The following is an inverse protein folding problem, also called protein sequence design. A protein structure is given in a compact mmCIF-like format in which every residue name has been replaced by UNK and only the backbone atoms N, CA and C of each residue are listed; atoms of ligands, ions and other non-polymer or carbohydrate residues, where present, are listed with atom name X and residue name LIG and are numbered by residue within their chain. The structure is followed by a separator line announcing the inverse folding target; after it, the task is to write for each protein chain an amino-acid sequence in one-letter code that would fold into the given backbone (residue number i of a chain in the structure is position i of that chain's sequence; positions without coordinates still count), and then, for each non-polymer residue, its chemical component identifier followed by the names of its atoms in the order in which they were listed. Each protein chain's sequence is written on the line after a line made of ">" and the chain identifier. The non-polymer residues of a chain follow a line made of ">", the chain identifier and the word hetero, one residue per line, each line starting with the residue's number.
data_IF_942782482852
#
_entry.id   IF_942782482852
#
_cell.length_a   1.000
_cell.length_b   1.000
_cell.length_c   1.000
_cell.angle_alpha   90.00
_cell.angle_beta   90.00
_cell.angle_gamma   90.00
#
_symmetry.space_group_name_H-M   'P 1'
#
loop_
_entity.id
_entity.type
_entity.pdbx_description
1 polymer ?
#
# COMPACT_ATOMS: atom_id res chain seq x y z
N UNK A 1 22.03 -51.92 -52.89
CA UNK A 1 21.73 -51.47 -53.51
C UNK A 1 20.38 -50.61 -54.21
N UNK A 2 19.93 -51.30 -54.69
CA UNK A 2 18.36 -51.57 -55.58
C UNK A 2 17.57 -51.00 -54.71
N UNK A 3 17.23 -51.76 -53.07
CA UNK A 3 15.92 -51.20 -52.67
C UNK A 3 16.30 -50.36 -51.64
N UNK A 4 17.26 -49.79 -51.37
CA UNK A 4 17.69 -47.96 -50.96
C UNK A 4 17.47 -47.40 -51.88
N UNK A 5 17.88 -47.67 -53.07
CA UNK A 5 17.21 -46.25 -54.44
C UNK A 5 15.86 -46.97 -54.34
N UNK A 6 15.17 -47.87 -54.40
CA UNK A 6 13.74 -47.74 -54.79
C UNK A 6 12.75 -47.15 -53.44
N UNK A 7 13.22 -47.16 -52.35
CA UNK A 7 12.88 -46.40 -50.90
C UNK A 7 12.82 -45.17 -51.02
N UNK A 8 14.44 -44.39 -51.76
CA UNK A 8 14.56 -43.20 -52.25
C UNK A 8 13.55 -42.52 -52.69
N UNK A 9 13.59 -43.42 -54.16
CA UNK A 9 12.55 -42.54 -55.08
C UNK A 9 10.87 -42.48 -54.92
N UNK A 10 10.28 -43.83 -53.95
CA UNK A 10 9.06 -44.04 -53.20
C UNK A 10 9.41 -42.50 -52.28
N UNK A 11 9.81 -42.76 -51.57
CA UNK A 11 9.93 -40.98 -50.77
C UNK A 11 9.96 -39.51 -51.15
N UNK A 12 10.41 -39.34 -52.62
CA UNK A 12 10.70 -38.35 -53.29
C UNK A 12 9.19 -38.09 -54.18
N UNK A 13 8.74 -39.54 -54.52
CA UNK A 13 7.52 -39.37 -55.31
C UNK A 13 6.02 -39.33 -54.33
N UNK A 14 6.02 -39.54 -53.30
CA UNK A 14 5.08 -39.06 -52.26
C UNK A 14 5.53 -37.69 -51.65
N UNK A 15 6.66 -36.73 -51.50
CA UNK A 15 6.28 -35.52 -51.10
C UNK A 15 6.19 -34.82 -52.08
N UNK A 16 6.19 -35.27 -53.64
CA UNK A 16 5.68 -33.87 -55.22
C UNK A 16 4.42 -33.87 -55.11
N UNK A 17 3.64 -34.18 -55.04
CA UNK A 17 2.06 -34.01 -54.96
C UNK A 17 2.08 -32.70 -53.71
N UNK A 18 2.11 -33.06 -52.68
CA UNK A 18 2.08 -32.01 -50.92
C UNK A 18 2.50 -30.28 -51.67
N UNK A 19 4.38 -30.85 -52.18
CA UNK A 19 5.16 -29.64 -52.41
C UNK A 19 4.24 -28.86 -53.90
N UNK A 20 3.84 -29.82 -54.81
CA UNK A 20 3.45 -28.61 -55.97
C UNK A 20 2.23 -28.16 -55.35
N UNK A 21 1.07 -29.21 -54.86
CA UNK A 21 -0.09 -28.26 -54.56
C UNK A 21 -0.18 -27.22 -53.27
N UNK A 22 0.91 -27.07 -52.60
CA UNK A 22 0.78 -26.15 -51.90
C UNK A 22 1.67 -24.93 -52.56
N UNK A 23 2.26 -24.93 -53.82
CA UNK A 23 3.26 -23.51 -53.99
C UNK A 23 2.12 -23.45 -55.64
N UNK A 24 1.15 -24.35 -56.41
CA UNK A 24 -0.01 -24.05 -57.44
C UNK A 24 -0.84 -23.50 -57.15
N UNK A 25 -1.49 -23.93 -55.79
CA UNK A 25 -2.58 -23.68 -55.81
C UNK A 25 -3.11 -23.39 -54.09
N UNK A 26 -2.16 -23.52 -53.13
CA UNK A 26 -2.74 -23.11 -51.55
C UNK A 26 -1.66 -21.67 -51.42
N UNK A 27 -0.73 -21.54 -51.53
CA UNK A 27 -0.10 -20.31 -51.69
C UNK A 27 -0.35 -19.23 -52.65
N UNK A 28 -0.80 -19.45 -54.14
CA UNK A 28 -1.34 -18.39 -54.95
C UNK A 28 -2.32 -18.06 -54.20
N UNK A 29 -3.41 -18.96 -53.44
CA UNK A 29 -5.24 -18.30 -53.23
C UNK A 29 -4.71 -17.37 -51.84
N UNK A 30 -4.01 -17.95 -51.19
CA UNK A 30 -3.87 -17.40 -50.02
C UNK A 30 -2.71 -15.94 -49.99
N UNK A 31 -1.87 -15.61 -51.05
CA UNK A 31 -1.23 -14.19 -51.83
C UNK A 31 -2.29 -13.48 -52.22
N UNK A 32 -2.89 -14.40 -53.18
CA UNK A 32 -4.37 -13.75 -53.88
C UNK A 32 -5.08 -12.89 -52.70
N UNK A 33 -6.09 -13.77 -51.61
CA UNK A 33 -6.79 -13.09 -50.44
C UNK A 33 -5.97 -12.19 -50.04
N UNK A 34 -4.58 -12.10 -49.71
CA UNK A 34 -3.35 -11.09 -48.78
C UNK A 34 -3.80 -10.18 -49.78
N UNK A 35 -3.37 -9.80 -50.75
CA UNK A 35 -3.68 -8.53 -51.47
C UNK A 35 -4.75 -8.03 -51.78
N UNK A 36 -6.12 -9.03 -51.95
CA UNK A 36 -7.11 -8.28 -52.03
C UNK A 36 -7.76 -7.56 -50.40
N UNK A 37 -7.39 -8.40 -49.73
CA UNK A 37 -7.25 -7.95 -48.47
C UNK A 37 -6.50 -6.50 -48.04
N UNK A 38 -5.40 -6.39 -48.81
CA UNK A 38 -4.90 -5.14 -48.25
C UNK A 38 -5.46 -3.50 -48.76
N UNK A 39 -5.96 -4.57 -50.50
CA UNK A 39 -6.17 -3.33 -50.99
C UNK A 39 -7.64 -2.59 -50.02
N UNK A 40 -8.47 -3.51 -49.68
CA UNK A 40 -9.82 -3.50 -48.95
C UNK A 40 -9.69 -2.30 -48.00
N UNK A 41 -8.82 -2.83 -46.83
CA UNK A 41 -7.70 -2.02 -46.14
C UNK A 41 -7.17 -0.80 -46.27
N UNK A 42 -6.68 -0.59 -47.71
CA UNK A 42 -6.77 1.16 -48.17
C UNK A 42 -7.71 1.99 -48.40
N UNK A 43 -8.26 1.20 -48.99
CA UNK A 43 -9.80 1.71 -49.65
C UNK A 43 -10.70 2.07 -48.17
N UNK A 44 -10.43 1.19 -47.01
CA UNK A 44 -11.07 1.72 -45.93
C UNK A 44 -10.29 2.55 -45.32
N UNK A 45 -9.07 3.10 -45.29
CA UNK A 45 -8.18 4.21 -44.83
C UNK A 45 -7.51 3.91 -43.90
N UNK A 46 -6.90 2.61 -44.01
CA UNK A 46 -6.41 2.05 -42.77
C UNK A 46 -4.68 2.35 -43.19
N UNK A 47 -4.01 2.99 -42.51
CA UNK A 47 -2.42 2.87 -42.40
C UNK A 47 -1.96 1.74 -41.91
N UNK A 48 -0.49 1.79 -42.49
CA UNK A 48 0.35 0.83 -41.32
C UNK A 48 1.93 1.35 -41.07
N UNK A 49 2.20 0.99 -40.11
CA UNK A 49 3.58 1.31 -39.80
C UNK A 49 4.71 1.05 -40.59
N UNK A 50 4.26 -0.72 -41.17
CA UNK A 50 5.49 -0.97 -42.37
C UNK A 50 4.95 -0.60 -44.09
N UNK A 51 6.01 0.21 -44.33
CA UNK A 51 5.85 1.19 -45.55
C UNK A 51 6.13 0.39 -46.25
N UNK A 52 6.91 -1.00 -46.49
CA UNK A 52 7.13 -1.57 -47.77
C UNK A 52 6.25 -3.04 -47.87
N UNK A 53 4.67 -3.21 -47.72
CA UNK A 53 4.15 -3.96 -47.15
C UNK A 53 3.75 -4.42 -49.19
N UNK A 54 4.03 -3.39 -49.95
CA UNK A 54 3.56 -3.44 -51.23
C UNK A 54 4.60 -4.07 -52.31
N UNK A 55 5.97 -3.74 -51.58
CA UNK A 55 7.72 -4.31 -51.91
C UNK A 55 7.47 -5.84 -51.26
N UNK A 56 7.16 -6.32 -50.48
CA UNK A 56 6.38 -7.78 -50.27
C UNK A 56 5.88 -8.74 -50.49
N UNK A 57 4.91 -8.09 -50.83
CA UNK A 57 3.78 -8.63 -51.70
C UNK A 57 4.11 -8.73 -53.33
N UNK A 58 5.02 -7.76 -53.75
CA UNK A 58 5.74 -8.31 -55.24
C UNK A 58 7.03 -9.54 -55.29
N UNK A 59 7.54 -9.09 -54.04
CA UNK A 59 8.60 -10.60 -53.63
C UNK A 59 8.08 -11.71 -53.79
N UNK A 60 6.88 -11.65 -53.00
CA UNK A 60 6.47 -13.12 -52.38
C UNK A 60 6.05 -13.62 -54.26
N UNK A 61 5.45 -12.71 -54.73
CA UNK A 61 4.94 -13.16 -56.41
C UNK A 61 6.62 -13.39 -57.07
N UNK A 62 7.44 -12.73 -56.67
CA UNK A 62 8.70 -13.52 -57.62
C UNK A 62 9.15 -14.57 -56.60
N UNK A 63 9.15 -15.03 -55.82
CA UNK A 63 9.56 -15.76 -54.97
C UNK A 63 8.53 -17.43 -55.44
N UNK A 64 7.36 -17.15 -55.51
CA UNK A 64 6.85 -17.98 -56.06
C UNK A 64 6.98 -18.96 -57.37
N UNK A 65 6.93 -17.53 -58.42
CA UNK A 65 7.70 -17.91 -59.73
C UNK A 65 8.98 -18.47 -59.89
N UNK A 66 10.03 -18.21 -58.96
CA UNK A 66 10.98 -18.87 -58.86
C UNK A 66 11.07 -19.97 -58.37
N UNK A 67 10.36 -20.61 -57.55
CA UNK A 67 10.46 -22.17 -57.05
C UNK A 67 9.16 -22.73 -57.47
N UNK A 68 8.58 -22.23 -58.83
CA UNK A 68 8.37 -23.11 -59.50
C UNK A 68 9.51 -24.38 -60.46
N UNK A 69 10.21 -23.26 -60.90
CA UNK A 69 11.76 -23.94 -61.48
C UNK A 69 12.43 -24.64 -60.80
N UNK A 70 12.57 -24.41 -59.21
CA UNK A 70 12.87 -25.57 -58.28
C UNK A 70 12.43 -26.96 -58.59
N UNK A 71 10.98 -26.44 -59.11
CA UNK A 71 9.95 -28.14 -59.09
C UNK A 71 10.77 -28.36 -60.23
N UNK A 72 10.67 -27.94 -61.98
CA UNK A 72 11.17 -28.01 -63.30
C UNK A 72 12.47 -28.53 -62.64
N UNK A 73 13.41 -28.69 -61.84
CA UNK A 73 14.48 -28.98 -61.98
C UNK A 73 14.88 -30.29 -61.18
N UNK A 74 13.53 -30.35 -60.14
CA UNK A 74 13.27 -31.71 -59.29
C UNK A 74 14.68 -31.22 -58.01
N UNK A 75 14.84 -29.75 -57.99
CA UNK A 75 15.40 -29.21 -56.44
C UNK A 75 14.30 -29.19 -55.12
N UNK A 76 13.94 -30.51 -55.02
CA UNK A 76 12.62 -30.67 -54.15
C UNK A 76 12.81 -30.24 -52.59
N UNK A 77 14.12 -30.18 -51.96
CA UNK A 77 14.67 -29.75 -50.41
C UNK A 77 14.42 -28.15 -50.67
N UNK A 78 14.73 -27.70 -51.81
CA UNK A 78 14.84 -26.21 -52.25
C UNK A 78 13.31 -25.58 -52.22
N UNK A 79 12.60 -26.65 -52.60
CA UNK A 79 10.86 -26.05 -53.18
C UNK A 79 10.22 -25.97 -51.91
N UNK A 80 10.42 -26.92 -51.20
CA UNK A 80 9.99 -27.60 -49.78
C UNK A 80 10.03 -26.11 -48.63
N UNK A 81 11.30 -25.63 -48.69
CA UNK A 81 12.49 -25.00 -47.91
C UNK A 81 11.50 -23.66 -48.34
N UNK A 82 11.69 -23.13 -49.66
CA UNK A 82 11.13 -21.80 -50.34
C UNK A 82 9.87 -21.48 -50.13
N UNK A 83 9.11 -22.78 -50.08
CA UNK A 83 7.42 -23.34 -49.68
C UNK A 83 6.86 -22.48 -48.16
N UNK A 84 8.14 -23.01 -47.20
CA UNK A 84 7.83 -22.61 -46.34
C UNK A 84 8.22 -20.91 -46.06
N UNK A 85 9.43 -20.27 -46.36
CA UNK A 85 9.33 -19.08 -46.02
C UNK A 85 8.70 -18.27 -46.68
N UNK A 86 7.84 -18.77 -48.03
CA UNK A 86 6.75 -17.72 -48.70
C UNK A 86 5.64 -18.00 -48.04
N UNK A 87 4.89 -18.99 -46.97
CA UNK A 87 4.35 -19.39 -45.83
C UNK A 87 4.61 -18.16 -44.59
N UNK A 88 5.67 -18.76 -44.19
CA UNK A 88 5.81 -17.23 -42.93
C UNK A 88 5.86 -16.08 -43.46
N UNK A 89 6.04 -15.85 -44.11
CA UNK A 89 6.08 -14.34 -44.77
C UNK A 89 4.30 -13.69 -44.95
N UNK A 90 3.77 -14.49 -45.79
CA UNK A 90 2.54 -14.48 -45.85
C UNK A 90 1.78 -14.27 -44.63
N UNK A 91 1.99 -14.87 -43.57
CA UNK A 91 1.15 -15.05 -42.37
C UNK A 91 1.85 -13.94 -41.63
N UNK A 92 2.97 -13.16 -41.81
CA UNK A 92 3.47 -12.09 -41.50
C UNK A 92 2.83 -11.07 -41.97
N UNK A 93 2.71 -10.59 -42.88
CA UNK A 93 1.38 -9.79 -43.55
C UNK A 93 -0.24 -10.25 -42.94
N UNK A 94 -0.42 -11.32 -42.85
CA UNK A 94 -1.62 -11.14 -42.34
C UNK A 94 -1.75 -11.16 -40.80
N UNK A 95 -0.63 -11.05 -39.95
CA UNK A 95 -0.59 -10.67 -38.57
C UNK A 95 -0.50 -9.67 -38.55
N UNK A 96 0.12 -8.55 -39.29
CA UNK A 96 0.04 -7.03 -39.50
C UNK A 96 -1.40 -6.61 -40.02
N UNK A 97 -2.41 -7.30 -40.89
CA UNK A 97 -3.44 -6.68 -40.83
C UNK A 97 -4.62 -7.17 -40.04
N UNK A 98 -4.10 -8.27 -39.79
CA UNK A 98 -4.82 -8.68 -38.45
C UNK A 98 -4.96 -8.18 -37.09
N UNK A 99 -3.54 -7.38 -36.82
CA UNK A 99 -3.68 -6.11 -35.86
C UNK A 99 -3.84 -4.57 -35.70
N UNK A 100 -3.58 -4.44 -36.84
CA UNK A 100 -4.61 -2.78 -37.18
C UNK A 100 -6.10 -3.33 -37.39
N UNK A 101 -6.79 -4.15 -37.65
CA UNK A 101 -7.98 -4.36 -37.58
C UNK A 101 -8.41 -4.14 -36.34
N UNK A 102 -7.66 -4.97 -35.20
CA UNK A 102 -7.61 -5.37 -33.65
C UNK A 102 -7.94 -3.74 -33.47
N UNK A 103 -6.50 -3.40 -33.56
CA UNK A 103 -6.25 -2.11 -32.92
C UNK A 103 -7.51 -0.69 -32.97
N UNK A 104 -7.99 -0.90 -34.07
CA UNK A 104 -9.63 -0.05 -34.41
C UNK A 104 -10.23 -0.27 -33.72
N UNK A 105 -10.32 -1.58 -33.12
CA UNK A 105 -11.89 -1.59 -32.63
C UNK A 105 -11.38 -1.15 -31.06
N UNK A 106 -10.29 -0.92 -30.84
CA UNK A 106 -9.83 -0.62 -29.17
C UNK A 106 -9.28 0.73 -29.44
N UNK A 107 -8.87 1.91 -30.58
CA UNK A 107 -9.14 2.85 -30.80
C UNK A 107 -10.46 3.53 -30.11
N UNK A 108 -11.51 3.02 -30.98
CA UNK A 108 -12.66 3.41 -31.34
C UNK A 108 -13.46 3.51 -29.72
N UNK A 109 -12.97 2.49 -28.82
CA UNK A 109 -13.65 2.43 -27.76
C UNK A 109 -12.93 3.28 -26.42
N UNK A 110 -11.78 3.05 -27.14
CA UNK A 110 -11.11 4.59 -25.82
C UNK A 110 -11.24 5.75 -26.19
N UNK A 111 -11.67 6.43 -27.20
CA UNK A 111 -12.19 7.31 -27.87
C UNK A 111 -13.61 8.06 -27.54
N UNK A 112 -14.27 6.84 -27.37
CA UNK A 112 -15.43 6.86 -26.40
C UNK A 112 -15.43 6.78 -25.12
N UNK A 113 -14.56 6.49 -24.42
CA UNK A 113 -14.78 6.50 -23.14
C UNK A 113 -13.56 7.38 -22.13
N UNK A 114 -12.60 7.80 -22.88
CA UNK A 114 -11.38 8.22 -21.96
C UNK A 114 -12.53 9.90 -21.72
N UNK A 115 -13.31 10.26 -22.86
CA UNK A 115 -13.28 12.00 -22.31
C UNK A 115 -14.21 11.66 -21.01
N UNK A 116 -15.20 11.22 -20.63
CA UNK A 116 -15.98 11.04 -19.90
C UNK A 116 -15.40 10.32 -18.70
N UNK A 117 -14.28 9.32 -18.79
CA UNK A 117 -13.04 9.17 -17.80
C UNK A 117 -12.62 10.19 -16.79
N UNK A 118 -11.98 11.22 -18.09
CA UNK A 118 -11.41 12.67 -17.91
C UNK A 118 -12.19 13.36 -16.93
N UNK A 119 -13.60 13.68 -17.16
CA UNK A 119 -14.50 14.54 -16.84
C UNK A 119 -14.62 13.86 -15.24
N UNK A 120 -14.76 12.97 -15.23
CA UNK A 120 -14.96 12.43 -13.91
C UNK A 120 -13.42 12.25 -12.80
N UNK A 121 -12.56 12.62 -13.29
CA UNK A 121 -11.15 12.73 -12.60
C UNK A 121 -11.16 14.19 -12.18
N UNK A 122 -11.57 15.11 -12.99
CA UNK A 122 -11.89 16.41 -13.42
C UNK A 122 -12.77 16.79 -12.03
N UNK A 123 -13.47 16.28 -11.80
CA UNK A 123 -15.18 16.44 -10.80
C UNK A 123 -14.85 16.18 -9.82
N UNK A 124 -13.86 14.89 -9.18
CA UNK A 124 -13.06 14.07 -8.38
C UNK A 124 -12.00 15.61 -7.87
N UNK A 125 -11.14 15.66 -8.75
CA UNK A 125 -10.20 16.56 -8.14
C UNK A 125 -10.98 18.37 -7.80
N UNK A 126 -11.76 18.92 -7.81
CA UNK A 126 -12.67 20.04 -7.66
C UNK A 126 -13.03 19.81 -6.36
N UNK A 127 -13.60 18.69 -5.83
CA UNK A 127 -13.87 17.81 -4.47
C UNK A 127 -12.83 18.34 -3.84
N UNK A 128 -11.65 17.67 -4.33
CA UNK A 128 -10.34 17.45 -3.40
C UNK A 128 -10.12 18.99 -3.17
N UNK A 129 -10.19 20.03 -4.25
CA UNK A 129 -9.83 21.55 -3.85
C UNK A 129 -10.45 21.98 -3.13
N UNK A 130 -11.91 21.86 -3.05
CA UNK A 130 -12.81 22.19 -2.17
C UNK A 130 -12.87 21.64 -0.46
N UNK A 131 -12.71 20.41 -0.73
CA UNK A 131 -11.97 19.76 0.65
C UNK A 131 -11.01 20.38 1.43
N UNK A 132 -9.96 20.53 0.86
CA UNK A 132 -8.59 21.26 1.01
C UNK A 132 -8.91 22.63 1.72
N UNK A 133 -9.72 23.03 0.94
CA UNK A 133 -9.98 24.73 1.08
C UNK A 133 -11.16 24.97 2.50
N UNK A 134 -11.41 23.93 2.94
CA UNK A 134 -12.98 23.77 3.74
C UNK A 134 -11.43 23.24 5.24
N UNK A 135 -11.28 22.71 4.68
CA UNK A 135 -9.93 22.14 6.12
C UNK A 135 -9.15 22.95 6.30
N UNK A 136 -8.25 23.41 5.35
CA UNK A 136 -7.31 24.26 6.04
C UNK A 136 -8.00 26.03 6.51
N UNK A 137 -9.38 25.79 7.00
CA UNK A 137 -9.94 27.20 8.03
C UNK A 137 -9.64 26.45 9.26
N UNK A 138 -9.19 24.88 9.75
CA UNK A 138 -9.31 24.37 11.04
C UNK A 138 -8.31 23.63 11.13
N UNK A 139 -7.39 23.68 10.00
CA UNK A 139 -6.16 22.57 10.19
C UNK A 139 -5.22 23.60 9.34
N UNK A 140 -3.90 23.32 9.63
CA UNK A 140 -2.48 23.27 8.83
C UNK A 140 -2.28 22.39 7.73
N UNK A 141 -2.81 22.65 6.60
CA UNK A 141 -2.69 21.68 5.76
C UNK A 141 -1.34 21.90 5.14
N UNK A 142 -0.45 20.92 5.12
CA UNK A 142 0.71 20.41 4.25
C UNK A 142 0.68 21.09 3.10
N UNK A 143 2.05 21.90 2.61
CA UNK A 143 2.18 22.74 1.13
C UNK A 143 2.19 21.54 0.36
N UNK A 144 2.57 20.39 0.12
CA UNK A 144 3.01 19.15 -0.69
C UNK A 144 1.26 18.68 -1.27
N UNK A 145 0.22 18.86 -0.43
CA UNK A 145 -0.80 18.40 -0.63
C UNK A 145 -1.48 19.39 -1.38
N UNK A 146 -1.32 20.57 -1.08
CA UNK A 146 -1.51 21.49 -1.54
C UNK A 146 -1.93 21.89 -3.11
N UNK A 147 -0.26 21.51 -3.21
CA UNK A 147 0.55 22.09 -4.54
C UNK A 147 0.38 20.82 -5.34
N UNK A 148 0.46 18.88 -4.79
CA UNK A 148 -0.50 18.23 -5.52
C UNK A 148 -1.55 18.21 -6.18
N UNK A 149 -2.58 18.48 -5.47
CA UNK A 149 -3.83 18.55 -6.21
C UNK A 149 -3.94 19.84 -7.45
N UNK A 150 -2.60 20.67 -7.07
CA UNK A 150 -2.82 21.65 -8.00
C UNK A 150 -2.21 20.98 -9.19
N UNK A 151 -0.94 20.30 -8.99
CA UNK A 151 -0.48 19.51 -10.37
C UNK A 151 -1.63 18.75 -11.25
N UNK A 152 -2.10 18.20 -10.26
CA UNK A 152 -3.15 17.02 -10.72
C UNK A 152 -4.20 17.89 -11.63
N UNK A 153 -4.59 18.73 -11.15
CA UNK A 153 -5.37 19.80 -12.58
C UNK A 153 -4.45 19.94 -13.56
N UNK A 154 -3.24 20.40 -13.72
CA UNK A 154 -2.95 20.92 -14.76
C UNK A 154 -2.50 19.71 -15.68
N UNK A 155 -2.03 18.57 -14.86
CA UNK A 155 -2.02 17.21 -15.57
C UNK A 155 -3.71 16.70 -16.15
N UNK A 156 -4.44 16.62 -15.60
CA UNK A 156 -5.77 16.60 -16.26
C UNK A 156 -6.34 17.38 -17.32
N UNK A 157 -5.64 18.92 -17.26
CA UNK A 157 -6.33 19.65 -18.30
C UNK A 157 -5.15 19.28 -19.66
N UNK A 158 -3.95 18.89 -19.60
CA UNK A 158 -3.02 18.44 -20.46
C UNK A 158 -3.61 17.76 -21.10
N UNK A 159 -4.20 16.39 -20.37
CA UNK A 159 -4.60 15.02 -21.19
C UNK A 159 -5.69 15.29 -21.70
N UNK A 160 -6.33 16.49 -21.50
CA UNK A 160 -7.49 16.63 -22.12
C UNK A 160 -7.34 17.50 -23.40
N UNK A 161 -6.34 18.25 -23.45
CA UNK A 161 -6.22 18.75 -24.77
C UNK A 161 -5.62 17.46 -26.02
N UNK A 162 -4.40 16.17 -25.29
CA UNK A 162 -4.11 15.65 -25.86
C UNK A 162 -4.76 14.52 -26.29
N UNK A 163 -5.99 13.94 -25.48
CA UNK A 163 -7.53 13.57 -25.93
C UNK A 163 -7.76 13.93 -27.25
N UNK A 164 -8.13 15.05 -27.08
CA UNK A 164 -8.78 15.93 -27.86
C UNK A 164 -7.83 15.67 -29.74
N UNK A 165 -6.75 16.39 -29.55
CA UNK A 165 -5.59 16.07 -30.63
C UNK A 165 -5.87 14.93 -31.17
N UNK A 166 -5.23 13.74 -30.40
CA UNK A 166 -5.70 12.51 -30.63
C UNK A 166 -6.95 12.05 -31.85
N UNK A 167 -7.62 12.75 -31.28
CA UNK A 167 -9.30 12.62 -31.86
C UNK A 167 -9.36 13.27 -33.05
N UNK A 168 -9.22 14.88 -33.14
CA UNK A 168 -8.54 15.37 -34.33
C UNK A 168 -8.02 14.55 -35.67
N UNK A 169 -6.39 14.36 -35.21
CA UNK A 169 -5.68 13.15 -35.72
C UNK A 169 -6.24 11.84 -36.10
N UNK A 170 -7.38 11.55 -35.65
CA UNK A 170 -7.83 10.18 -35.79
C UNK A 170 -8.92 10.68 -37.61
N UNK A 171 -9.54 11.77 -37.24
CA UNK A 171 -10.39 12.60 -38.41
C UNK A 171 -9.86 13.02 -39.48
N UNK A 172 -8.51 13.48 -39.48
CA UNK A 172 -7.46 14.20 -40.20
C UNK A 172 -6.49 12.86 -41.14
N UNK A 173 -7.14 11.72 -41.02
CA UNK A 173 -6.04 10.66 -41.67
C UNK A 173 -4.83 10.60 -41.78
N UNK A 174 -3.56 10.34 -40.55
CA UNK A 174 -2.31 10.02 -41.17
C UNK A 174 -1.32 8.95 -40.60
N UNK A 175 -2.19 8.73 -39.12
CA UNK A 175 -1.63 7.25 -38.30
C UNK A 175 -1.45 5.88 -38.38
N UNK A 176 -1.22 4.88 -38.35
CA UNK A 176 -2.09 3.64 -38.38
C UNK A 176 -2.54 3.42 -36.90
N UNK A 177 -3.67 2.42 -36.84
CA UNK A 177 -4.42 2.48 -35.41
C UNK A 177 -3.56 1.92 -34.58
N UNK A 178 -2.36 0.90 -34.39
CA UNK A 178 -1.92 0.45 -33.81
C UNK A 178 -0.50 1.09 -33.07
N UNK A 179 -0.53 2.63 -33.64
CA UNK A 179 0.23 3.32 -32.97
C UNK A 179 -0.68 4.25 -32.24
N UNK A 180 -2.29 4.69 -32.73
CA UNK A 180 -2.76 5.61 -31.98
C UNK A 180 -3.78 5.00 -30.29
N UNK A 181 -3.22 3.46 -30.77
CA UNK A 181 -4.01 2.36 -29.49
C UNK A 181 -2.53 2.60 -28.27
N UNK A 182 -1.14 2.94 -28.94
CA UNK A 182 -0.75 2.59 -27.70
C UNK A 182 -0.55 4.16 -27.33
N UNK A 183 -0.45 5.38 -27.88
CA UNK A 183 -0.84 6.50 -27.35
C UNK A 183 -1.74 6.78 -26.50
N UNK A 184 -2.86 6.53 -26.91
CA UNK A 184 -4.30 6.08 -26.14
C UNK A 184 -4.11 5.65 -24.67
N UNK A 185 -3.34 4.32 -24.74
CA UNK A 185 -3.36 3.39 -23.95
C UNK A 185 -2.23 4.17 -22.74
N UNK A 186 -1.55 4.86 -23.00
CA UNK A 186 -0.37 5.23 -22.35
C UNK A 186 -1.36 6.70 -21.70
N UNK A 187 -1.70 7.17 -22.15
CA UNK A 187 -3.00 8.34 -21.42
C UNK A 187 -3.95 7.64 -21.06
N UNK A 188 -4.59 6.69 -21.25
CA UNK A 188 -5.23 5.78 -19.86
C UNK A 188 -4.50 5.14 -18.79
N UNK A 189 -3.49 4.80 -19.09
CA UNK A 189 -2.29 4.52 -18.15
C UNK A 189 -2.30 5.96 -16.82
N UNK A 190 -1.72 7.09 -17.35
CA UNK A 190 -1.22 7.92 -16.88
C UNK A 190 -2.94 8.80 -15.68
N UNK A 191 -4.12 8.35 -16.41
CA UNK A 191 -5.78 8.86 -16.17
C UNK A 191 -5.67 7.75 -14.73
N UNK A 192 -5.04 6.57 -14.88
CA UNK A 192 -5.40 5.60 -13.71
C UNK A 192 -4.23 5.95 -12.93
N UNK A 193 -3.47 6.19 -12.56
CA UNK A 193 -2.30 6.85 -11.93
C UNK A 193 -2.39 8.54 -11.32
N UNK A 194 -3.37 9.35 -11.93
CA UNK A 194 -3.93 9.94 -11.14
C UNK A 194 -5.14 9.99 -10.40
N UNK A 195 -5.90 8.97 -10.92
CA UNK A 195 -7.05 8.46 -9.79
C UNK A 195 -6.60 7.43 -8.48
N UNK A 196 -5.61 6.88 -8.54
CA UNK A 196 -4.49 6.51 -7.67
C UNK A 196 -4.17 7.61 -6.59
N UNK A 197 -3.52 8.31 -7.15
CA UNK A 197 -3.29 9.69 -6.45
C UNK A 197 -4.11 10.96 -5.77
N UNK A 198 -5.59 10.86 -6.74
CA UNK A 198 -6.52 11.22 -5.72
C UNK A 198 -7.05 10.79 -4.69
N UNK A 199 -7.39 9.42 -4.94
CA UNK A 199 -7.97 7.98 -3.79
C UNK A 199 -6.92 8.56 -2.57
N UNK A 200 -5.09 8.63 -2.81
CA UNK A 200 -4.67 8.52 -1.58
C UNK A 200 -4.07 10.18 -1.12
N UNK A 201 -4.90 10.76 -1.57
CA UNK A 201 -5.31 12.42 -1.23
C UNK A 201 -6.20 12.10 -0.63
N UNK A 202 -7.37 11.86 -0.77
CA UNK A 202 -8.79 11.97 -0.11
C UNK A 202 -8.86 10.91 1.17
N UNK A 203 -7.80 10.10 0.94
CA UNK A 203 -8.01 9.13 2.58
C UNK A 203 -7.19 10.24 3.49
N UNK A 204 -5.85 10.44 3.09
CA UNK A 204 -5.24 11.79 4.27
C UNK A 204 -6.14 12.90 4.69
N UNK A 205 -6.92 13.15 3.43
CA UNK A 205 -7.16 14.27 4.06
C UNK A 205 -8.57 14.04 5.23
N UNK A 206 -9.44 12.60 4.75
CA UNK A 206 -10.37 12.34 5.93
C UNK A 206 -9.49 11.60 6.55
N UNK A 207 -8.57 11.32 7.10
CA UNK A 207 -7.17 10.63 8.35
C UNK A 207 -7.22 12.31 9.07
N UNK A 208 -6.97 13.58 8.64
CA UNK A 208 -6.95 14.35 9.21
C UNK A 208 -7.99 14.43 10.44
N UNK A 209 -9.17 14.57 9.79
CA UNK A 209 -10.19 14.76 10.61
C UNK A 209 -10.87 13.20 11.74
N UNK A 210 -10.35 12.24 11.15
CA UNK A 210 -10.41 11.32 12.27
C UNK A 210 -9.01 11.79 13.26
N UNK A 211 -7.71 11.73 13.18
CA UNK A 211 -6.87 12.07 13.96
C UNK A 211 -7.66 12.90 15.08
N UNK A 212 -7.98 14.14 14.74
CA UNK A 212 -8.31 14.97 15.63
C UNK A 212 -9.48 14.97 16.37
N UNK A 213 -10.48 14.23 16.14
CA UNK A 213 -11.53 13.49 16.99
C UNK A 213 -11.07 12.54 17.76
N UNK A 214 -10.06 11.37 17.41
CA UNK A 214 -9.68 10.96 18.60
C UNK A 214 -8.51 11.48 19.21
N UNK A 215 -7.63 12.20 19.31
CA UNK A 215 -7.07 13.46 19.86
C UNK A 215 -7.75 13.76 20.73
N UNK A 216 -8.99 14.95 20.76
CA UNK A 216 -9.75 15.55 21.26
C UNK A 216 -10.37 14.34 22.75
N UNK A 217 -10.95 13.12 22.00
CA UNK A 217 -11.25 11.85 22.43
C UNK A 217 -10.56 11.84 24.05
N UNK A 218 -9.08 11.05 23.60
CA UNK A 218 -8.07 11.00 24.39
C UNK A 218 -7.76 12.18 25.29
N UNK A 219 -7.79 13.37 24.82
CA UNK A 219 -7.10 14.28 25.65
C UNK A 219 -7.95 14.40 27.07
N UNK A 220 -9.72 13.93 26.48
CA UNK A 220 -10.84 14.44 28.07
C UNK A 220 -10.35 13.07 28.51
N UNK A 221 -9.89 11.69 28.02
CA UNK A 221 -9.57 10.95 28.74
C UNK A 221 -8.69 11.17 30.05
N UNK A 222 -7.33 11.68 29.24
CA UNK A 222 -6.64 11.73 30.22
C UNK A 222 -6.44 12.70 31.19
N UNK A 223 -7.28 13.68 30.96
CA UNK A 223 -8.01 14.84 31.97
C UNK A 223 -8.36 13.99 33.29
N UNK A 224 -9.76 13.29 33.01
CA UNK A 224 -10.37 12.22 33.64
C UNK A 224 -9.67 11.47 34.73
N UNK A 225 -8.64 10.80 33.60
CA UNK A 225 -7.24 9.58 34.44
C UNK A 225 -6.88 10.32 35.60
N UNK A 226 -6.07 11.47 35.29
CA UNK A 226 -5.46 12.60 36.29
C UNK A 226 -6.35 12.44 37.39
N UNK A 227 -7.41 13.37 36.96
CA UNK A 227 -8.53 13.50 38.66
C UNK A 227 -8.30 12.08 39.09
N UNK A 228 -8.29 11.21 38.56
CA UNK A 228 -8.95 9.88 39.56
C UNK A 228 -7.56 9.25 39.99
N UNK A 229 -6.87 9.22 39.09
CA UNK A 229 -5.30 8.76 40.06
C UNK A 229 -5.48 10.19 41.06
N UNK A 230 -5.02 11.24 40.98
CA UNK A 230 -5.45 11.62 42.13
C UNK A 230 -5.99 11.62 43.21
N UNK A 231 -7.50 11.47 43.36
CA UNK A 231 -8.19 10.97 43.94
C UNK A 231 -7.86 9.67 44.65
N UNK A 232 -7.39 8.98 44.06
CA UNK A 232 -7.45 7.65 44.41
C UNK A 232 -6.01 7.56 45.07
N UNK A 233 -5.08 7.98 45.23
CA UNK A 233 -4.20 7.97 45.64
C UNK A 233 -4.18 8.85 47.32
N UNK A 234 -5.05 10.16 47.46
CA UNK A 234 -5.20 11.29 48.60
C UNK A 234 -6.20 9.56 49.34
N UNK A 235 -6.72 8.89 49.05
CA UNK A 235 -7.50 7.68 49.38
C UNK A 235 -7.15 6.72 50.47
N UNK A 236 -5.90 7.11 49.88
CA UNK A 236 -4.80 5.62 50.34
C UNK A 236 -4.11 5.82 52.06
N UNK A 237 -4.80 7.05 52.20
CA UNK A 237 -3.85 7.70 53.65
C UNK A 237 -2.31 7.10 53.52
N UNK A 238 -1.59 7.13 53.01
CA UNK A 238 -0.33 6.75 52.88
C UNK A 238 0.32 7.70 53.29
N UNK A 239 1.70 7.62 53.86
CA UNK A 239 2.44 8.87 54.79
C UNK A 239 2.81 9.48 54.03
N UNK A 240 3.59 9.68 53.08
CA UNK A 240 3.74 10.42 51.85
C UNK A 240 3.78 10.18 50.82
N UNK A 241 3.87 10.84 49.38
CA UNK A 241 3.84 10.88 47.85
C UNK A 241 5.27 10.46 47.52
N UNK A 242 5.72 9.32 46.71
CA UNK A 242 7.22 9.62 46.67
C UNK A 242 7.28 10.89 45.43
N UNK A 243 8.68 10.81 45.21
CA UNK A 243 8.79 11.98 44.81
C UNK A 243 9.14 11.70 42.68
N UNK A 244 9.05 10.57 42.91
CA UNK A 244 9.26 10.22 41.51
C UNK A 244 7.77 9.83 40.76
N UNK A 245 7.00 9.70 41.74
CA UNK A 245 4.88 9.83 41.27
C UNK A 245 5.01 11.35 40.61
N UNK A 246 5.18 12.16 41.96
CA UNK A 246 5.04 13.56 41.56
C UNK A 246 5.77 13.83 40.58
N UNK A 247 7.03 13.64 40.27
CA UNK A 247 7.50 14.00 38.31
C UNK A 247 7.01 13.13 37.88
N UNK A 248 6.27 11.90 37.47
CA UNK A 248 5.86 11.66 36.76
C UNK A 248 3.98 12.18 36.61
N UNK A 249 3.59 12.13 37.61
CA UNK A 249 2.32 13.03 37.63
C UNK A 249 2.24 14.89 36.79
N UNK A 250 3.55 15.12 37.03
CA UNK A 250 3.42 16.36 36.61
C UNK A 250 4.00 16.22 35.18
N UNK A 251 5.05 15.36 34.97
CA UNK A 251 5.24 15.20 33.35
C UNK A 251 3.90 14.79 32.34
N UNK A 252 3.01 13.75 33.00
CA UNK A 252 1.49 13.60 32.21
C UNK A 252 0.55 14.63 32.41
N UNK A 253 0.85 15.44 32.97
CA UNK A 253 -0.22 16.83 33.70
C UNK A 253 0.22 17.68 32.17
N UNK A 254 1.32 18.08 32.37
CA UNK A 254 2.18 18.52 31.05
C UNK A 254 1.74 18.62 30.12
N UNK A 255 2.15 17.09 29.46
CA UNK A 255 1.79 16.36 28.00
C UNK A 255 0.31 16.27 27.57
N UNK A 256 -0.44 16.21 28.87
CA UNK A 256 -2.09 16.45 28.45
C UNK A 256 -2.48 18.37 28.17
N UNK A 257 -2.10 19.11 28.79
CA UNK A 257 -2.22 20.15 28.66
C UNK A 257 -1.78 20.46 27.46
N UNK A 258 -0.58 20.42 27.19
CA UNK A 258 0.55 20.55 25.51
C UNK A 258 -0.66 20.11 24.79
N UNK A 259 -1.27 18.55 24.94
CA UNK A 259 -2.44 18.14 23.40
C UNK A 259 -3.18 19.11 23.69
N UNK A 260 -3.90 19.36 24.88
CA UNK A 260 -5.06 20.37 24.94
C UNK A 260 -4.91 21.54 23.79
N UNK A 261 -4.27 22.49 24.35
CA UNK A 261 -3.38 23.91 24.02
C UNK A 261 -3.07 23.42 22.39
N UNK A 262 -2.52 22.43 21.77
CA UNK A 262 -2.11 22.26 20.42
C UNK A 262 -3.72 22.17 19.71
N UNK A 263 -4.59 21.55 20.00
CA UNK A 263 -5.89 20.90 19.66
C UNK A 263 -6.61 22.48 19.95
N UNK A 264 -6.56 23.22 20.40
CA UNK A 264 -7.11 25.03 20.50
C UNK A 264 -6.58 25.94 19.39
N UNK A 265 -5.54 25.35 18.63
CA UNK A 265 -5.19 26.56 18.06
C UNK A 265 -6.23 26.63 17.11
N UNK A 266 -6.30 28.08 16.42
CA UNK A 266 -6.56 28.92 15.35
C UNK A 266 -7.01 27.69 14.38
N UNK A 267 -5.34 26.97 13.87
CA UNK A 267 -5.49 25.93 12.78
C UNK A 267 -4.38 25.01 13.25
N UNK A 268 -4.89 23.85 13.47
CA UNK A 268 -4.21 22.62 14.19
C UNK A 268 -3.64 22.12 13.21
N UNK A 269 -2.31 21.53 14.01
CA UNK A 269 -1.36 20.94 12.96
C UNK A 269 -1.44 19.46 13.68
N UNK A 270 -2.24 18.56 13.01
CA UNK A 270 -2.55 16.97 13.09
C UNK A 270 -1.12 16.59 13.33
N UNK A 271 -0.01 17.08 12.61
CA UNK A 271 0.90 16.08 12.66
C UNK A 271 1.83 16.15 13.90
N UNK A 272 2.02 17.22 14.67
CA UNK A 272 2.34 18.07 15.56
C UNK A 272 1.07 17.41 17.15
N UNK A 273 -0.17 17.24 17.22
CA UNK A 273 -1.35 17.00 17.99
C UNK A 273 -0.64 14.86 18.08
N UNK A 274 -0.46 14.52 16.61
CA UNK A 274 -0.35 13.35 16.93
C UNK A 274 0.94 12.84 17.63
N UNK A 275 2.48 13.51 17.67
CA UNK A 275 3.52 13.55 18.36
C UNK A 275 3.27 13.83 19.47
N UNK A 276 2.09 14.95 20.48
CA UNK A 276 2.23 14.84 21.37
C UNK A 276 1.14 14.00 22.63
N UNK A 277 0.63 13.63 21.32
CA UNK A 277 -0.58 12.79 21.76
C UNK A 277 -0.10 11.15 22.43
N UNK A 278 1.28 11.05 21.52
CA UNK A 278 1.84 9.83 21.51
C UNK A 278 2.57 10.05 22.95
N UNK A 279 2.81 10.99 22.93
CA UNK A 279 3.75 11.74 24.37
C UNK A 279 2.93 11.67 25.63
N UNK A 280 1.62 12.10 25.68
CA UNK A 280 0.83 12.27 26.22
C UNK A 280 0.19 10.50 26.70
N UNK A 281 0.31 9.64 25.66
CA UNK A 281 0.06 8.76 26.09
C UNK A 281 0.54 7.29 26.67
N UNK A 282 2.62 8.15 26.67
CA UNK A 282 3.10 7.35 26.92
C UNK A 282 3.72 7.52 28.84
N UNK A 283 3.63 8.64 29.19
CA UNK A 283 3.76 9.48 30.31
C UNK A 283 2.22 9.14 30.68
N UNK A 284 0.87 8.89 30.65
CA UNK A 284 -0.04 8.22 31.35
C UNK A 284 -0.33 6.56 31.44
N UNK A 285 0.59 6.01 30.89
CA UNK A 285 0.91 4.29 30.92
C UNK A 285 2.01 4.10 32.13
N UNK A 286 3.02 4.79 32.27
CA UNK A 286 3.66 4.85 33.22
C UNK A 286 3.14 5.51 34.45
N UNK A 287 2.46 6.80 34.31
CA UNK A 287 2.00 6.95 35.65
C UNK A 287 1.17 6.22 36.23
N UNK A 288 0.42 5.69 35.75
CA UNK A 288 -0.53 4.58 35.81
C UNK A 288 -0.29 3.16 36.33
N UNK A 289 0.90 2.87 35.64
CA UNK A 289 1.93 1.74 36.23
C UNK A 289 2.73 1.78 37.61
N UNK A 290 3.49 3.36 37.43
CA UNK A 290 3.95 3.58 38.85
C UNK A 290 2.67 3.62 40.05
N UNK A 291 1.62 3.88 39.83
CA UNK A 291 0.55 4.14 40.92
C UNK A 291 0.03 2.46 41.58
N UNK A 292 -0.04 1.87 40.40
CA UNK A 292 -0.51 0.81 40.87
C UNK A 292 0.45 0.23 42.01
N UNK A 293 2.02 -0.13 41.47
CA UNK A 293 3.38 0.07 42.11
C UNK A 293 3.12 0.40 43.41
N UNK A 294 3.04 1.45 43.44
CA UNK A 294 3.06 2.28 44.83
C UNK A 294 1.98 1.46 46.13
N UNK A 295 0.88 1.56 45.41
CA UNK A 295 -0.77 1.24 46.15
C UNK A 295 -0.49 -0.11 46.45
N UNK A 296 0.48 -1.56 45.81
CA UNK A 296 0.71 -2.68 45.81
C UNK A 296 1.70 -2.91 46.95
N UNK A 297 2.74 -2.32 46.97
CA UNK A 297 4.09 -2.16 48.02
C UNK A 297 3.61 -1.58 49.05
N UNK A 298 2.91 -0.54 49.10
CA UNK A 298 2.79 0.18 50.51
C UNK A 298 1.58 -0.94 50.93
N UNK A 299 0.84 -1.58 50.62
CA UNK A 299 -0.65 -2.24 50.86
C UNK A 299 0.13 -3.73 51.54
N UNK A 300 1.00 -4.42 50.50
CA UNK A 300 2.08 -5.71 50.76
C UNK A 300 2.84 -5.48 52.63
N UNK A 301 3.16 -4.08 52.28
CA UNK A 301 4.47 -4.11 53.35
C UNK A 301 4.03 -3.63 55.03
N UNK A 302 2.63 -2.93 54.50
CA UNK A 302 1.35 -2.63 55.78
C UNK A 302 1.38 -3.99 56.61
N UNK A 303 0.64 -5.01 55.32
CA UNK A 303 0.31 -6.70 56.00
C UNK A 303 1.62 -7.40 55.98
N UNK A 304 3.04 -7.05 55.85
CA UNK A 304 4.12 -8.12 56.17
C UNK A 304 4.18 -7.36 57.58
N UNK A 305 4.91 -5.78 57.50
CA UNK A 305 4.97 -5.29 58.83
C UNK A 305 3.60 -6.05 59.87
N UNK A 306 2.62 -6.34 60.31
CA UNK A 306 1.52 -6.74 61.13
C UNK A 306 2.22 -8.08 61.17
N UNK A 307 2.22 -9.01 59.81
CA UNK A 307 2.62 -10.52 60.10
C UNK A 307 3.47 -10.32 60.91
N UNK A 308 4.72 -9.80 60.45
CA UNK A 308 6.27 -9.52 61.45
C UNK A 308 6.10 -9.74 63.16
N UNK A 309 4.81 -9.53 63.78
CA UNK A 309 4.85 -9.45 64.98
C UNK A 309 4.88 -10.51 65.75
N UNK A 310 4.69 -11.39 64.76
CA UNK A 310 4.66 -13.21 65.30
C UNK A 310 5.92 -13.39 65.77
N UNK A 311 6.59 -12.58 64.90
CA UNK A 311 8.55 -13.29 65.36
C UNK A 311 9.20 -12.17 65.91
N UNK A 312 8.80 -10.79 65.68
CA UNK A 312 9.61 -10.07 66.63
C UNK A 312 10.38 -9.74 67.63
N UNK A 313 9.40 -11.01 68.70
CA UNK A 313 10.12 -10.65 70.12
C UNK A 313 11.15 -12.19 70.46
N UNK A 314 11.27 -12.57 69.55
CA UNK A 314 12.59 -14.16 69.71
C UNK A 314 13.26 -13.97 68.35
N UNK A 315 13.31 -12.91 67.33
CA UNK A 315 13.90 -12.44 66.34
C UNK A 315 14.47 -11.26 65.90
N UNK A 316 15.90 -11.33 66.53
CA UNK A 316 16.62 -9.75 66.13
C UNK A 316 16.66 -9.36 65.21
N UNK A 317 17.01 -10.41 64.15
CA UNK A 317 16.92 -9.91 62.40
C UNK A 317 15.67 -9.23 61.77
N UNK A 318 14.42 -9.76 62.53
CA UNK A 318 13.02 -9.38 62.31
C UNK A 318 12.62 -8.23 62.45
N UNK A 319 13.13 -8.18 63.97
CA UNK A 319 13.32 -7.16 64.11
C UNK A 319 13.52 -5.16 63.91
N UNK A 320 14.87 -5.59 63.45
CA UNK A 320 15.90 -4.47 62.78
C UNK A 320 15.36 -4.45 61.84
N UNK A 321 14.61 -5.35 60.81
CA UNK A 321 14.33 -5.46 59.54
C UNK A 321 12.63 -4.48 59.57
N UNK A 322 12.01 -4.56 60.70
CA UNK A 322 10.53 -3.94 60.96
C UNK A 322 11.28 -2.64 61.01
N UNK A 323 11.94 -2.02 61.83
CA UNK A 323 12.76 -0.77 62.00
C UNK A 323 13.02 -0.15 61.14
N UNK A 324 13.72 -0.83 59.88
CA UNK A 324 14.58 0.03 58.87
C UNK A 324 13.03 0.05 57.83
N UNK A 325 12.60 -0.97 57.46
CA UNK A 325 11.08 -1.08 56.92
C UNK A 325 10.39 -0.17 56.91
N UNK A 326 9.84 0.13 58.59
CA UNK A 326 8.93 1.03 58.73
C UNK A 326 9.27 2.61 58.63
N UNK A 327 10.82 2.84 58.68
CA UNK A 327 11.81 3.92 58.45
C UNK A 327 11.21 4.59 57.27
N UNK A 328 11.43 3.41 56.19
CA UNK A 328 11.87 3.72 54.55
C UNK A 328 10.21 3.83 54.38
N UNK A 329 9.05 3.52 54.81
CA UNK A 329 7.42 3.87 54.72
C UNK A 329 7.57 4.91 54.79
N UNK A 330 7.60 4.93 56.25
CA UNK A 330 7.11 6.55 57.01
C UNK A 330 7.78 7.81 56.58
N UNK A 331 9.40 7.84 56.06
CA UNK A 331 9.80 8.93 56.38
C UNK A 331 10.83 8.96 54.85
N UNK A 332 10.92 7.83 53.94
CA UNK A 332 11.68 7.91 52.65
C UNK A 332 10.61 7.93 51.63
N UNK A 333 9.56 7.56 52.05
CA UNK A 333 8.06 6.74 51.22
C UNK A 333 8.20 5.97 49.64
N UNK A 334 9.85 5.13 49.98
CA UNK A 334 10.16 4.16 49.18
C UNK A 334 9.34 2.78 49.78
N UNK A 335 8.19 2.64 49.00
CA UNK A 335 7.44 1.63 49.50
C UNK A 335 7.95 0.27 49.04
N UNK A 336 8.07 0.02 47.43
CA UNK A 336 9.10 -0.92 47.14
C UNK A 336 10.36 -1.25 47.95
N UNK A 337 11.10 -0.66 48.07
CA UNK A 337 12.17 -0.43 49.18
C UNK A 337 12.18 -0.85 50.31
N UNK A 338 10.94 -0.66 51.25
CA UNK A 338 10.50 -0.98 52.55
C UNK A 338 10.13 -2.44 52.05
N UNK A 339 9.00 -2.62 51.17
CA UNK A 339 8.31 -4.13 50.94
C UNK A 339 9.63 -5.17 50.86
N UNK A 340 10.74 -4.96 50.10
CA UNK A 340 11.84 -5.58 49.75
C UNK A 340 12.59 -6.24 51.29
N UNK A 341 12.96 -5.23 52.30
CA UNK A 341 13.15 -5.10 52.93
C UNK A 341 13.01 -5.78 54.55
N UNK A 342 11.34 -5.51 54.47
CA UNK A 342 10.78 -6.54 55.52
C UNK A 342 10.53 -8.58 54.70
N UNK A 343 10.12 -8.15 53.48
CA UNK A 343 10.07 -9.85 52.72
C UNK A 343 11.37 -10.72 53.03
N UNK A 344 12.62 -9.96 52.83
CA UNK A 344 13.32 -10.46 52.72
C UNK A 344 13.90 -11.09 54.00
N UNK A 345 13.66 -10.27 55.25
CA UNK A 345 13.81 -11.09 56.60
C UNK A 345 12.84 -11.82 56.98
N UNK A 346 11.33 -11.65 56.19
CA UNK A 346 10.89 -12.83 56.71
C UNK A 346 10.66 -14.32 55.78
N UNK A 347 11.28 -14.32 54.60
CA UNK A 347 11.73 -14.68 54.21
C UNK A 347 12.49 -16.18 54.75
N UNK A 348 13.40 -15.49 55.36
CA UNK A 348 14.79 -16.54 55.66
C UNK A 348 13.59 -17.39 56.95
N UNK A 349 12.67 -16.73 57.78
CA UNK A 349 11.75 -17.34 58.94
C UNK A 349 11.02 -17.96 58.41
N UNK A 350 10.35 -17.67 57.20
CA UNK A 350 9.17 -18.61 57.18
C UNK A 350 9.24 -18.71 55.62
N UNK A 351 9.92 -19.38 54.63
CA UNK A 351 10.25 -19.53 53.31
C UNK A 351 8.99 -19.46 52.21
N UNK A 352 8.34 -18.75 51.51
CA UNK A 352 7.42 -18.63 50.90
C UNK A 352 6.38 -17.27 51.33
N UNK A 353 6.51 -17.27 52.42
CA UNK A 353 5.48 -16.05 53.26
C UNK A 353 5.30 -14.91 52.21
N UNK A 354 6.19 -14.62 51.27
CA UNK A 354 6.22 -13.23 50.50
C UNK A 354 5.00 -13.38 49.40
N UNK A 355 5.72 -14.88 48.67
CA UNK A 355 5.01 -15.36 47.80
C UNK A 355 3.34 -15.37 48.26
N UNK A 356 2.55 -16.14 49.07
CA UNK A 356 1.55 -16.24 49.68
C UNK A 356 0.92 -15.00 49.58
N UNK A 357 1.82 -13.65 50.68
CA UNK A 357 0.54 -12.76 50.32
C UNK A 357 0.37 -11.82 49.41
N UNK A 358 1.49 -11.96 48.31
CA UNK A 358 1.35 -11.17 46.90
C UNK A 358 0.12 -11.93 46.08
N UNK A 359 0.21 -13.53 46.13
CA UNK A 359 -1.16 -14.10 45.69
C UNK A 359 -2.11 -14.06 46.50
N UNK A 360 -1.86 -13.29 47.60
CA UNK A 360 -3.72 -12.86 47.79
C UNK A 360 -3.96 -11.43 47.54
N UNK A 361 -3.00 -11.11 47.69
CA UNK A 361 -2.96 -9.64 46.90
C UNK A 361 -3.57 -9.84 45.20
N UNK A 362 -3.08 -10.53 44.38
CA UNK A 362 -3.49 -10.14 43.37
C UNK A 362 -5.07 -11.02 43.29
N UNK A 363 -5.35 -11.93 44.16
CA UNK A 363 -7.01 -12.62 44.36
C UNK A 363 -7.96 -11.74 44.28
N UNK A 364 -7.24 -10.48 45.58
CA UNK A 364 -7.93 -9.46 46.47
C UNK A 364 -8.10 -8.24 45.60
N UNK A 365 -7.41 -7.69 44.64
CA UNK A 365 -7.28 -6.46 44.46
C UNK A 365 -8.20 -6.14 43.48
N UNK A 366 -8.72 -4.67 43.68
CA UNK A 366 -9.67 -4.36 43.13
C UNK A 366 -8.97 -3.65 41.92
N UNK A 367 -9.44 -4.24 40.40
CA UNK A 367 -9.37 -3.84 39.45
C UNK A 367 -9.68 -2.60 38.87
N UNK A 368 -8.27 -1.50 39.05
CA UNK A 368 -8.93 -0.08 39.25
C UNK A 368 -8.91 0.28 37.71
N UNK A 369 -10.05 0.25 37.08
CA UNK A 369 -9.80 1.41 35.73
C UNK A 369 -9.73 2.61 35.70
N UNK A 370 -8.60 3.35 35.58
CA UNK A 370 -8.13 4.49 35.43
C UNK A 370 -8.96 5.28 34.48
#
# INVERSE_FOLDING_TARGET
>A
ITENHILALTHIVERIPAIVTKLTTELPDQLEDLEAGYRKLLDANYHFVETDIESRLQLLYEALKNNQENIKKLELDNAEYENTQIQEEINALYNIFTREIASQKVVENLLSTLPTYLDHLKDNNQVLVKDIERLSKTYLMAESDVNHVRRLQVDLDSLELTVSDLTSEQEEYSEAYSVLEERLENVQATLKEIEDDQVSVSERLVQIEKDDVNARQKANVYVNRLHTIKRYMEKRNLPGIPQNFLKLFFAASHSTEDLMAELEQSQVNIESVNRILEIASHDMEVLETETYSIVQYATLTEQLLQYSNRYRSFDEGIQQAFHESLEIFENAFDYQASFEKISQALEVAEPGVTNRFVSSYEKTREIIRF
#
